data_IF_977927404566
#
_entry.id   IF_977927404566
#
_cell.length_a   1.000
_cell.length_b   1.000
_cell.length_c   1.000
_cell.angle_alpha   90.00
_cell.angle_beta   90.00
_cell.angle_gamma   90.00
#
_symmetry.space_group_name_H-M   'P 1'
#
loop_
_entity.id
_entity.type
_entity.pdbx_description
1 polymer ?
#
# COMPACT_ATOMS: atom_id res chain seq x y z
N UNK A 1 8.56 -10.55 5.83
CA UNK A 1 6.53 -10.89 6.18
C UNK A 1 6.33 -12.18 5.19
N UNK A 2 5.62 -12.83 5.92
CA UNK A 2 4.43 -13.57 4.99
C UNK A 2 3.70 -13.37 3.97
N UNK A 3 2.71 -13.92 3.14
CA UNK A 3 2.43 -13.42 2.27
C UNK A 3 1.35 -12.53 2.41
N UNK A 4 0.71 -13.24 3.38
CA UNK A 4 -0.50 -12.78 4.35
C UNK A 4 -0.24 -11.28 4.81
N UNK A 5 0.89 -11.24 5.92
CA UNK A 5 1.32 -10.26 6.44
C UNK A 5 1.38 -8.82 4.90
N UNK A 6 2.33 -9.24 4.19
CA UNK A 6 2.26 -8.51 3.07
C UNK A 6 0.80 -7.30 2.83
N UNK A 7 0.06 -8.62 2.15
CA UNK A 7 -1.41 -7.68 2.00
C UNK A 7 -2.17 -7.41 2.70
N UNK A 8 -2.34 -7.96 4.16
CA UNK A 8 -2.81 -7.08 4.95
C UNK A 8 -2.21 -5.66 5.50
N UNK A 9 -0.36 -5.17 4.98
CA UNK A 9 -0.30 -4.08 4.81
C UNK A 9 -0.37 -3.02 3.71
N UNK A 10 -0.52 -3.90 2.92
CA UNK A 10 -0.81 -3.26 1.64
C UNK A 10 -2.20 -2.78 1.07
N UNK A 11 -3.17 -3.20 2.48
CA UNK A 11 -4.47 -3.40 2.24
C UNK A 11 -4.48 -2.13 3.28
N UNK A 12 -3.83 -1.50 4.61
CA UNK A 12 -3.64 -0.71 5.22
C UNK A 12 -3.06 0.37 4.40
N UNK A 13 -2.21 0.61 3.63
CA UNK A 13 -1.59 1.72 2.18
C UNK A 13 -3.21 1.86 1.85
N UNK A 14 -3.46 1.13 1.33
CA UNK A 14 -4.45 1.66 -0.08
C UNK A 14 -5.87 2.62 1.07
N UNK A 15 -6.45 2.23 2.12
CA UNK A 15 -7.07 2.35 2.97
C UNK A 15 -6.84 4.29 3.56
N UNK A 16 -5.23 4.33 3.49
CA UNK A 16 -4.80 5.46 4.25
C UNK A 16 -4.88 6.11 3.16
N UNK A 17 -4.38 6.12 2.00
CA UNK A 17 -4.57 6.91 0.90
C UNK A 17 -5.96 7.70 0.57
N UNK A 18 -6.63 6.42 0.11
CA UNK A 18 -7.86 6.65 0.15
C UNK A 18 -8.68 7.96 0.88
N UNK A 19 -8.09 7.59 2.64
CA UNK A 19 -8.96 8.41 2.89
C UNK A 19 -8.55 10.18 3.16
N UNK A 20 -7.13 10.18 2.85
CA UNK A 20 -6.37 11.18 3.25
C UNK A 20 -6.46 12.22 1.87
N UNK A 21 -6.89 11.02 0.22
CA UNK A 21 -7.21 11.79 -0.38
C UNK A 21 -8.74 12.22 -1.11
N UNK A 22 -9.35 11.32 -0.05
CA UNK A 22 -10.78 11.53 -0.26
C UNK A 22 -11.11 10.97 -1.87
N UNK A 23 -10.56 9.49 -2.07
CA UNK A 23 -10.64 8.72 -3.56
C UNK A 23 -11.26 7.47 -2.88
N UNK A 24 -12.26 6.35 -4.12
CA UNK A 24 -12.41 5.36 -3.33
C UNK A 24 -10.73 4.42 -3.38
N UNK A 25 -10.88 3.14 -2.71
CA UNK A 25 -9.98 2.04 -2.43
C UNK A 25 -9.14 1.39 -4.05
N UNK A 26 -10.72 1.68 -4.76
CA UNK A 26 -10.54 1.28 -6.10
C UNK A 26 -8.80 2.12 -6.83
N UNK A 27 -9.09 3.26 -6.80
CA UNK A 27 -8.42 4.29 -7.22
C UNK A 27 -7.09 4.43 -6.82
N UNK A 28 -7.05 4.41 -4.76
CA UNK A 28 -5.99 4.39 -4.37
C UNK A 28 -4.84 2.91 -4.76
N UNK A 29 -5.38 2.04 -5.21
CA UNK A 29 -4.47 0.90 -5.43
C UNK A 29 -2.85 1.30 -6.30
N UNK A 30 -3.08 1.71 -7.32
CA UNK A 30 -1.67 2.20 -7.88
C UNK A 30 -0.72 2.97 -7.25
N UNK A 31 -1.25 3.75 -6.04
CA UNK A 31 -0.36 4.50 -5.78
C UNK A 31 0.27 3.23 -4.09
N UNK A 32 -0.77 2.76 -3.56
CA UNK A 32 -0.10 1.99 -2.36
C UNK A 32 0.56 0.80 -2.96
N UNK A 33 0.35 0.22 -4.33
CA UNK A 33 1.87 -0.26 -4.41
C UNK A 33 2.83 0.24 -4.72
N UNK A 34 2.77 1.27 -4.85
CA UNK A 34 4.38 2.35 -5.08
C UNK A 34 4.96 2.81 -3.65
N UNK A 35 3.75 3.10 -2.99
CA UNK A 35 4.73 3.54 -1.54
C UNK A 35 4.99 1.92 -1.06
N UNK A 36 4.06 0.90 -1.09
CA UNK A 36 4.62 -0.25 -0.37
C UNK A 36 5.89 -0.96 -1.06
N UNK A 37 6.36 -1.01 -2.27
CA UNK A 37 7.38 -1.31 -3.21
C UNK A 37 8.41 -0.06 -3.06
N UNK A 38 8.38 1.04 -2.64
CA UNK A 38 9.41 1.69 -1.79
C UNK A 38 9.79 1.94 -0.62
N UNK A 39 8.76 1.58 0.28
CA UNK A 39 9.04 1.09 1.55
C UNK A 39 9.49 0.04 2.38
N UNK A 40 8.74 -0.86 1.38
CA UNK A 40 8.87 -2.13 1.75
C UNK A 40 10.36 -3.05 1.02
N UNK A 41 10.02 -2.93 0.02
CA UNK A 41 10.96 -3.39 -1.54
C UNK A 41 12.03 -3.46 -1.56
N UNK A 42 12.43 -2.04 -1.74
CA UNK A 42 13.38 -1.64 -1.85
C UNK A 42 14.60 -0.76 -0.33
N UNK A 43 14.01 -1.05 0.38
CA UNK A 43 14.97 -0.87 1.53
C UNK A 43 15.82 -1.92 1.73
N UNK A 44 15.95 -3.06 0.71
CA UNK A 44 16.62 -4.18 1.16
C UNK A 44 17.82 -4.19 0.18
N UNK A 45 18.43 -2.98 -0.33
CA UNK A 45 19.26 -3.02 -1.46
C UNK A 45 20.59 -2.14 -1.22
#
# INVERSE_FOLDING_TARGET
MSIMESAIKLNEVVQNIAREKGISNEEAWIEAIKVYKEEYENANN
#
